data_IF_286976827120
#
_entry.id   IF_286976827120
#
_cell.length_a   1.000
_cell.length_b   1.000
_cell.length_c   1.000
_cell.angle_alpha   90.00
_cell.angle_beta   90.00
_cell.angle_gamma   90.00
#
_symmetry.space_group_name_H-M   'P 1'
#
loop_
_entity.id
_entity.type
_entity.pdbx_description
1 polymer ?
#
# COMPACT_ATOMS: atom_id res chain seq x y z
N UNK A 1 20.73 18.84 2.74
CA UNK A 1 19.52 17.75 4.05
C UNK A 1 18.36 18.47 3.71
N UNK A 2 18.11 18.91 2.42
CA UNK A 2 16.45 19.09 2.17
C UNK A 2 15.26 18.34 2.53
N UNK A 3 14.92 17.23 2.75
CA UNK A 3 14.08 16.19 2.07
C UNK A 3 14.19 15.08 3.40
N UNK A 4 14.58 15.27 4.28
CA UNK A 4 15.04 14.03 5.65
C UNK A 4 13.68 13.44 5.80
N UNK A 5 12.32 14.58 5.62
CA UNK A 5 10.72 13.96 5.67
C UNK A 5 10.38 12.37 5.11
N UNK A 6 10.97 12.90 3.25
CA UNK A 6 10.32 11.54 2.31
C UNK A 6 11.53 10.49 2.49
N UNK A 7 12.76 11.20 2.89
CA UNK A 7 13.72 9.95 2.79
C UNK A 7 14.50 9.43 4.04
N UNK A 8 14.09 9.64 5.13
CA UNK A 8 14.00 9.22 6.11
C UNK A 8 13.08 8.79 7.39
N UNK A 9 12.43 9.73 7.56
CA UNK A 9 11.29 9.83 9.28
C UNK A 9 10.28 8.67 8.50
N UNK A 10 9.51 8.81 7.11
CA UNK A 10 8.36 8.60 6.83
C UNK A 10 8.61 6.46 6.39
N UNK A 11 9.47 6.94 5.44
CA UNK A 11 10.04 5.12 5.69
C UNK A 11 10.29 4.53 7.28
N UNK A 12 11.32 5.45 7.86
CA UNK A 12 11.22 4.78 8.95
C UNK A 12 9.98 4.60 9.93
N UNK A 13 8.79 5.38 9.96
CA UNK A 13 7.49 5.32 10.35
C UNK A 13 7.03 3.88 10.01
N UNK A 14 7.57 2.61 9.39
CA UNK A 14 7.13 1.55 8.76
C UNK A 14 7.21 0.64 10.44
N UNK A 15 8.35 0.77 11.20
CA UNK A 15 8.54 0.33 12.62
C UNK A 15 7.22 0.54 13.70
N UNK A 16 6.55 1.70 13.29
CA UNK A 16 5.86 1.90 13.96
C UNK A 16 4.39 0.95 14.35
N UNK A 17 3.83 0.81 13.29
CA UNK A 17 3.23 -0.31 13.17
C UNK A 17 3.71 -1.90 12.93
N UNK A 18 5.07 -1.93 12.83
CA UNK A 18 5.35 -3.27 13.03
C UNK A 18 5.35 -3.53 14.63
N UNK A 19 5.71 -2.78 14.96
CA UNK A 19 6.07 -2.64 17.11
C UNK A 19 4.44 -2.90 17.40
N UNK A 20 3.57 -2.25 17.65
CA UNK A 20 2.31 -2.36 17.22
C UNK A 20 2.25 -3.93 16.89
N UNK A 21 2.15 -4.36 15.99
CA UNK A 21 1.86 -5.67 15.34
C UNK A 21 2.51 -6.82 16.43
N UNK A 22 3.96 -6.77 16.62
CA UNK A 22 4.79 -7.74 17.53
C UNK A 22 3.63 -7.81 18.93
N UNK A 23 3.50 -6.54 19.77
CA UNK A 23 3.17 -6.04 20.93
C UNK A 23 1.69 -6.97 21.23
N UNK A 24 1.22 -6.78 20.27
CA UNK A 24 -0.35 -7.39 20.22
C UNK A 24 -0.67 -8.64 19.48
N UNK A 25 0.89 -9.14 19.08
CA UNK A 25 0.36 -11.05 18.36
C UNK A 25 -0.38 -10.93 17.39
N UNK A 26 -0.34 -9.43 16.61
CA UNK A 26 -1.24 -9.88 15.21
C UNK A 26 -1.64 -10.82 14.42
N UNK A 27 0.35 -11.32 14.23
CA UNK A 27 0.36 -12.67 13.44
C UNK A 27 -0.36 -13.56 13.75
N UNK A 28 -0.96 -13.47 15.00
CA UNK A 28 -1.70 -15.23 15.12
C UNK A 28 -3.26 -14.82 14.65
N UNK A 29 -3.76 -13.64 13.77
CA UNK A 29 -4.87 -13.58 12.99
C UNK A 29 -5.08 -13.41 11.88
N UNK A 30 -5.71 -14.61 11.24
CA UNK A 30 -5.40 -14.48 9.86
C UNK A 30 -5.29 -12.71 8.65
N UNK A 31 -6.66 -11.92 8.92
CA UNK A 31 -6.52 -10.88 8.41
C UNK A 31 -5.30 -10.08 8.66
N UNK A 32 -5.27 -9.36 10.02
CA UNK A 32 -3.74 -8.60 10.44
C UNK A 32 -2.94 -9.11 10.09
N UNK A 33 -2.27 -10.40 9.91
CA UNK A 33 -1.06 -11.20 9.42
C UNK A 33 -0.74 -11.06 8.53
N UNK A 34 -1.63 -10.71 7.07
CA UNK A 34 -1.46 -10.34 6.09
C UNK A 34 -1.00 -8.70 5.70
N UNK A 35 -1.48 -7.98 6.40
CA UNK A 35 -1.08 -6.33 6.75
C UNK A 35 0.22 -6.45 7.52
N UNK A 36 0.87 -7.53 8.39
CA UNK A 36 1.64 -7.17 9.22
C UNK A 36 2.51 -7.66 7.63
N UNK A 37 2.81 -8.74 7.38
CA UNK A 37 3.52 -9.12 6.28
C UNK A 37 3.93 -8.18 5.09
N UNK A 38 2.57 -8.02 4.93
CA UNK A 38 2.46 -6.20 4.04
C UNK A 38 3.93 -5.26 4.41
N UNK A 39 3.53 -4.80 5.83
CA UNK A 39 4.37 -3.69 6.63
C UNK A 39 5.95 -4.27 6.17
N UNK A 40 6.40 -5.67 6.68
CA UNK A 40 7.23 -5.78 6.45
C UNK A 40 8.35 -5.91 4.87
N UNK A 41 7.33 -6.63 4.39
CA UNK A 41 7.79 -6.64 2.72
C UNK A 41 7.98 -4.99 2.34
N UNK A 42 7.10 -4.10 2.41
CA UNK A 42 7.19 -2.82 2.10
C UNK A 42 8.84 -2.47 2.72
N UNK A 43 8.74 -2.57 3.97
CA UNK A 43 10.09 -2.15 4.88
C UNK A 43 11.47 -1.87 4.04
N UNK A 44 10.96 -3.78 3.64
CA UNK A 44 12.53 -4.60 3.35
C UNK A 44 12.69 -3.57 2.06
N UNK A 45 11.83 -3.64 1.22
CA UNK A 45 11.36 -3.20 -0.54
C UNK A 45 11.94 -1.58 -0.34
N UNK A 46 11.92 -0.99 0.57
CA UNK A 46 11.84 0.36 0.52
C UNK A 46 13.51 0.66 0.47
N UNK A 47 14.15 -0.52 1.90
CA UNK A 47 15.38 -0.20 1.99
C UNK A 47 16.36 -0.61 1.43
N UNK A 48 15.98 -1.93 1.15
CA UNK A 48 16.60 -2.30 -0.46
C UNK A 48 16.91 -1.33 -2.05
N UNK A 49 15.69 -0.24 -2.50
CA UNK A 49 15.31 0.74 -2.68
C UNK A 49 15.92 1.67 -3.24
N UNK A 50 16.47 1.92 -1.34
CA UNK A 50 17.26 3.20 -0.88
C UNK A 50 18.65 2.82 -1.12
N UNK A 51 18.96 1.21 -1.02
CA UNK A 51 20.86 1.01 -0.51
C UNK A 51 20.82 1.14 -2.11
N UNK A 52 20.39 0.97 -3.02
CA UNK A 52 20.57 0.36 -4.60
C UNK A 52 20.71 1.94 -4.97
N UNK A 53 19.61 2.83 -4.60
CA UNK A 53 19.77 4.10 -4.91
C UNK A 53 21.49 5.08 -4.45
N UNK A 54 21.43 4.96 -3.10
CA UNK A 54 22.44 5.49 -2.60
C UNK A 54 24.07 4.45 -3.30
N UNK A 55 24.13 3.49 -4.02
CA UNK A 55 25.00 3.02 -4.72
C UNK A 55 25.35 3.54 -6.44
N UNK A 56 23.79 4.20 -6.64
CA UNK A 56 24.11 5.04 -8.15
C UNK A 56 22.98 3.56 -8.74
N UNK A 57 22.40 2.43 -8.59
CA UNK A 57 22.17 1.31 -9.01
C UNK A 57 20.33 1.63 -9.23
N UNK A 58 19.64 1.75 -10.96
CA UNK A 58 18.85 2.22 -10.56
C UNK A 58 17.65 1.13 -9.97
N UNK A 59 17.02 1.39 -9.39
CA UNK A 59 15.95 0.87 -8.21
C UNK A 59 14.52 0.62 -8.87
N UNK A 60 14.34 1.23 -10.03
CA UNK A 60 12.99 1.02 -10.72
C UNK A 60 12.33 -0.27 -10.94
N UNK A 61 13.42 -1.26 -11.66
CA UNK A 61 12.82 -2.82 -11.55
C UNK A 61 12.48 -3.04 -10.11
N UNK A 62 12.81 -2.87 -9.22
CA UNK A 62 12.69 -3.04 -7.52
C UNK A 62 11.00 -2.86 -7.48
N UNK A 63 10.14 -1.35 -8.79
CA UNK A 63 9.19 -1.21 -8.13
C UNK A 63 8.11 -1.68 -8.87
N UNK A 64 8.97 -2.31 -10.13
CA UNK A 64 7.73 -2.83 -10.94
C UNK A 64 6.71 -4.30 -10.00
N UNK A 65 8.11 -5.03 -9.61
CA UNK A 65 7.75 -6.34 -8.76
C UNK A 65 7.10 -5.68 -7.24
N UNK A 66 7.62 -4.97 -6.74
CA UNK A 66 7.18 -4.42 -5.70
C UNK A 66 5.29 -4.00 -5.67
N UNK A 67 4.74 -3.56 -6.99
CA UNK A 67 3.41 -3.07 -6.97
C UNK A 67 2.66 -4.48 -7.27
N UNK A 68 3.32 -5.47 -8.44
CA UNK A 68 2.59 -6.73 -8.39
C UNK A 68 2.28 -7.62 -6.65
N UNK A 69 3.50 -7.61 -6.30
CA UNK A 69 3.53 -8.05 -5.00
C UNK A 69 2.14 -7.40 -3.73
N UNK A 70 2.64 -6.21 -3.60
CA UNK A 70 1.90 -5.45 -3.47
C UNK A 70 0.26 -5.63 -3.43
N UNK A 71 0.27 -5.54 -4.46
CA UNK A 71 -1.43 -5.67 -5.35
C UNK A 71 -1.85 -7.09 -4.80
N UNK A 72 -1.07 -8.21 -5.30
CA UNK A 72 -1.41 -9.62 -4.87
C UNK A 72 -1.82 -9.76 -3.24
N UNK A 73 -0.91 -8.81 -2.24
CA UNK A 73 -1.16 -9.21 -0.94
C UNK A 73 -2.44 -8.61 -0.55
N UNK A 74 -3.11 -6.84 -0.98
CA UNK A 74 -3.96 -6.30 -1.24
C UNK A 74 -4.81 -7.20 -1.11
N UNK A 75 -5.20 -8.05 -2.96
CA UNK A 75 -6.10 -8.42 -2.83
C UNK A 75 -5.94 -10.06 -1.95
N UNK A 76 -5.12 -10.56 -1.55
CA UNK A 76 -5.44 -11.57 -0.86
C UNK A 76 -5.57 -11.53 1.24
N UNK A 77 -5.62 -9.82 1.46
CA UNK A 77 -6.45 -9.46 2.26
C UNK A 77 -7.68 -9.46 1.95
N UNK A 78 -8.55 -8.44 0.94
CA UNK A 78 -9.69 -8.73 0.76
C UNK A 78 -10.21 -9.92 1.35
N UNK A 79 -9.80 -11.03 0.12
CA UNK A 79 -10.28 -11.88 0.10
C UNK A 79 -10.15 -13.01 0.86
N UNK A 80 -9.30 -13.49 1.70
CA UNK A 80 -9.05 -14.40 2.45
C UNK A 80 -8.67 -13.90 3.87
N UNK A 81 -8.60 -12.70 4.19
CA UNK A 81 -8.48 -11.87 5.60
C UNK A 81 -9.69 -11.51 6.28
N UNK A 82 -10.80 -10.22 4.98
CA UNK A 82 -12.23 -9.82 5.06
C UNK A 82 -12.82 -10.55 4.35
N UNK A 83 -12.79 -11.94 3.74
CA UNK A 83 -13.67 -12.58 2.87
C UNK A 83 -15.37 -11.58 2.08
N UNK A 84 -14.31 -10.52 1.72
CA UNK A 84 -15.14 -9.34 0.84
C UNK A 84 -15.07 -9.79 -1.02
N UNK A 85 -14.22 -10.22 -0.94
CA UNK A 85 -13.71 -10.55 -2.08
C UNK A 85 -13.94 -12.08 -2.95
N UNK A 86 -14.85 -12.50 -3.87
CA UNK A 86 -14.18 -13.90 -4.11
C UNK A 86 -14.97 -14.13 -5.62
N UNK A 87 -15.25 -15.38 -6.13
CA UNK A 87 -15.44 -15.78 -7.45
C UNK A 87 -15.03 -15.45 -8.70
N UNK A 88 -15.89 -16.06 -9.61
CA UNK A 88 -14.91 -15.55 -10.98
C UNK A 88 -14.20 -14.21 -11.01
N UNK A 89 -15.03 -13.05 -10.95
CA UNK A 89 -14.61 -11.46 -10.90
C UNK A 89 -13.44 -11.38 -10.35
N UNK A 90 -13.16 -11.87 -9.00
CA UNK A 90 -11.96 -11.84 -8.62
C UNK A 90 -10.40 -12.03 -9.06
N UNK A 91 -10.69 -13.65 -9.42
CA UNK A 91 -10.10 -14.33 -10.10
C UNK A 91 -9.39 -13.78 -11.54
N UNK A 92 -10.54 -12.72 -11.86
CA UNK A 92 -10.49 -12.15 -13.74
C UNK A 92 -9.78 -11.19 -13.54
N UNK A 93 -10.40 -10.30 -12.26
CA UNK A 93 -9.25 -9.13 -12.35
C UNK A 93 -7.36 -9.17 -11.63
N UNK A 94 -7.65 -10.21 -10.90
CA UNK A 94 -6.05 -10.90 -10.16
C UNK A 94 -5.17 -11.18 -11.54
N UNK A 95 -5.83 -12.20 -12.22
CA UNK A 95 -5.27 -12.43 -13.73
C UNK A 95 -4.82 -11.49 -14.50
N UNK A 96 -6.11 -10.58 -14.95
CA UNK A 96 -5.97 -9.75 -15.66
C UNK A 96 -4.48 -8.83 -15.63
N UNK A 97 -4.93 -7.97 -13.77
CA UNK A 97 -4.08 -7.44 -13.02
C UNK A 97 -2.45 -7.57 -13.45
N UNK A 98 -1.59 -8.85 -13.30
CA UNK A 98 -1.04 -9.70 -13.46
C UNK A 98 -0.20 -9.60 -14.52
N UNK A 99 -1.63 -10.58 -15.84
CA UNK A 99 -1.05 -9.95 -16.95
C UNK A 99 -0.77 -8.20 -17.59
N UNK A 100 -1.40 -7.32 -17.04
CA UNK A 100 -1.06 -6.13 -17.43
C UNK A 100 0.23 -5.68 -17.35
N UNK A 101 0.43 -6.26 -15.68
CA UNK A 101 2.06 -5.64 -14.81
C UNK A 101 3.35 -5.96 -15.60
N UNK A 102 2.96 -7.59 -16.35
CA UNK A 102 3.79 -7.82 -17.32
C UNK A 102 4.07 -7.20 -18.29
N UNK A 103 2.81 -7.80 -19.00
CA UNK A 103 2.90 -6.67 -20.77
C UNK A 103 2.90 -5.41 -20.74
N UNK A 104 3.00 -4.18 -19.26
CA UNK A 104 3.67 -2.97 -19.41
C UNK A 104 5.28 -2.90 -19.23
N UNK A 105 5.54 -3.65 -18.49
CA UNK A 105 6.89 -3.50 -18.63
C UNK A 105 7.86 -4.32 -20.11
N UNK A 106 7.21 -5.03 -20.40
CA UNK A 106 7.94 -5.58 -21.35
C UNK A 106 7.02 -4.64 -22.79
N UNK A 107 6.06 -3.86 -22.66
CA UNK A 107 5.82 -3.51 -24.07
C UNK A 107 5.73 -1.73 -24.00
N UNK A 108 4.92 -1.45 -22.62
CA UNK A 108 4.33 0.06 -22.67
C UNK A 108 5.53 0.49 -22.24
N UNK A 109 5.82 0.37 -21.17
CA UNK A 109 6.76 1.39 -19.69
C UNK A 109 7.95 0.46 -19.52
N UNK A 110 8.62 0.97 -20.10
CA UNK A 110 10.42 0.15 -19.71
C UNK A 110 10.71 -0.43 -18.40
N UNK A 111 11.14 -1.51 -18.60
CA UNK A 111 11.65 -1.52 -16.43
C UNK A 111 12.33 -0.46 -15.68
N UNK A 112 13.24 0.20 -16.61
CA UNK A 112 13.94 1.22 -15.77
C UNK A 112 12.70 2.60 -15.62
N UNK A 113 11.88 2.44 -16.36
CA UNK A 113 10.91 4.00 -16.15
C UNK A 113 9.85 3.32 -14.87
N UNK A 114 9.00 4.39 -14.34
CA UNK A 114 8.17 4.44 -13.68
C UNK A 114 6.95 3.74 -13.90
N UNK A 115 6.44 2.42 -13.59
CA UNK A 115 5.24 1.81 -13.67
C UNK A 115 4.12 2.43 -13.38
N UNK A 116 3.74 3.74 -13.93
CA UNK A 116 2.41 4.53 -13.65
C UNK A 116 1.29 4.18 -14.17
N UNK A 117 1.51 3.15 -15.08
CA UNK A 117 0.36 2.84 -15.46
C UNK A 117 -0.36 1.46 -14.77
N UNK A 118 0.21 0.17 -14.30
CA UNK A 118 -0.15 -0.52 -13.11
C UNK A 118 -0.27 -0.25 -11.75
N UNK A 119 0.64 0.88 -11.05
CA UNK A 119 0.24 1.37 -10.28
C UNK A 119 -1.24 2.08 -9.98
N UNK A 120 -0.71 3.15 -10.37
CA UNK A 120 -2.47 3.53 -11.09
C UNK A 120 -3.68 2.77 -10.65
N UNK A 121 -3.71 1.75 -11.38
CA UNK A 121 -4.84 0.65 -11.70
C UNK A 121 -5.08 0.18 -10.46
N UNK A 122 -3.82 -0.49 -9.73
CA UNK A 122 -3.64 -1.25 -8.60
C UNK A 122 -4.43 -0.63 -7.32
N UNK A 123 -3.91 0.90 -7.66
CA UNK A 123 -4.35 1.99 -6.52
C UNK A 123 -6.47 1.76 -6.92
N UNK A 124 -6.57 1.66 -7.68
CA UNK A 124 -7.89 1.80 -8.55
C UNK A 124 -8.66 0.40 -7.70
N UNK A 125 -8.46 -0.56 -7.98
CA UNK A 125 -9.00 -1.56 -7.50
C UNK A 125 -8.84 -1.87 -6.06
N UNK A 126 -7.87 -0.97 -5.12
CA UNK A 126 -8.12 -1.47 -4.14
C UNK A 126 -9.00 -0.39 -2.94
N UNK A 127 -8.72 0.99 -3.87
CA UNK A 127 -10.17 1.97 -3.50
C UNK A 127 -11.40 0.82 -3.35
N UNK A 128 -11.45 0.45 -4.98
CA UNK A 128 -13.17 -0.27 -4.99
C UNK A 128 -13.41 -1.09 -3.90
N UNK A 129 -12.33 -1.83 -3.45
CA UNK A 129 -12.51 -3.03 -2.16
C UNK A 129 -12.28 -2.10 -1.10
N UNK A 130 -12.00 -1.07 -0.74
CA UNK A 130 -12.31 -0.22 0.50
C UNK A 130 -13.24 0.07 0.44
N UNK A 131 -13.95 0.95 -0.73
CA UNK A 131 -15.66 1.19 -0.47
C UNK A 131 -16.67 -0.22 -0.15
N UNK A 132 -16.39 -1.02 -1.20
CA UNK A 132 -16.69 -2.52 -1.17
C UNK A 132 -17.14 -2.78 0.44
N UNK A 133 -15.37 -2.96 1.07
CA UNK A 133 -15.88 -3.25 2.75
C UNK A 133 -16.58 -2.48 3.46
N UNK A 134 -16.64 -0.82 3.43
CA UNK A 134 -17.29 0.22 3.76
C UNK A 134 -18.82 -0.06 3.65
N UNK A 135 -19.00 0.00 2.61
CA UNK A 135 -20.37 -0.51 2.46
C UNK A 135 -20.93 -1.65 2.91
N UNK A 136 -20.59 -3.06 2.64
CA UNK A 136 -20.61 -3.96 3.50
C UNK A 136 -20.91 -3.92 5.51
N UNK A 137 -19.63 -3.23 5.81
CA UNK A 137 -20.03 -2.53 6.96
C UNK A 137 -21.29 -1.61 7.72
N UNK A 138 -21.64 -1.33 6.73
CA UNK A 138 -22.47 -0.25 6.99
C UNK A 138 -24.07 -0.70 7.10
N UNK A 139 -24.28 -2.05 6.56
CA UNK A 139 -25.19 -3.16 6.57
C UNK A 139 -25.54 -4.18 7.97
N UNK A 140 -24.12 -3.95 8.74
CA UNK A 140 -24.24 -4.94 9.73
C UNK A 140 -24.48 -3.77 11.30
N UNK A 141 -25.14 -4.63 12.25
CA UNK A 141 -25.20 -4.00 13.19
C UNK A 141 -24.30 -3.15 14.03
N UNK A 142 -24.95 -2.27 14.59
CA UNK A 142 -23.66 -1.28 15.32
C UNK A 142 -22.76 -1.45 15.82
N UNK A 143 -21.29 -2.21 15.72
CA UNK A 143 -20.53 -2.13 16.95
C UNK A 143 -19.54 -0.83 16.72
N UNK A 144 -19.13 -0.49 17.39
CA UNK A 144 -18.21 0.71 17.81
C UNK A 144 -17.11 0.75 16.58
N UNK A 145 -17.04 1.63 15.86
CA UNK A 145 -16.43 1.69 14.76
C UNK A 145 -15.12 1.66 15.16
N UNK A 146 -14.60 2.15 16.34
CA UNK A 146 -13.23 2.28 16.95
C UNK A 146 -12.37 1.27 17.12
N UNK A 147 -13.76 -0.09 18.25
CA UNK A 147 -13.32 -1.20 18.69
C UNK A 147 -12.42 -2.32 17.48
N UNK A 148 -12.97 -1.99 16.20
CA UNK A 148 -12.74 -2.77 14.71
C UNK A 148 -11.82 -2.88 14.34
N UNK A 149 -10.32 -3.89 14.39
CA UNK A 149 -9.61 -3.30 13.79
C UNK A 149 -9.62 -3.55 12.37
N UNK A 150 -10.04 -4.27 11.58
CA UNK A 150 -10.56 -3.47 10.49
C UNK A 150 -10.57 -2.48 9.81
N UNK A 151 -11.43 -1.39 10.76
CA UNK A 151 -11.95 -0.66 10.13
C UNK A 151 -10.92 0.49 10.10
N UNK A 152 -9.74 0.24 11.05
CA UNK A 152 -8.90 1.07 11.09
C UNK A 152 -7.75 0.85 9.38
N UNK A 153 -7.34 -0.39 9.62
CA UNK A 153 -6.51 -0.62 8.60
C UNK A 153 -7.22 -0.07 7.34
N UNK A 154 -8.28 -0.73 7.03
CA UNK A 154 -9.00 -0.55 5.69
C UNK A 154 -9.10 1.07 4.95
N UNK A 155 -9.42 1.50 6.51
CA UNK A 155 -9.44 2.99 6.53
C UNK A 155 -8.33 4.06 6.41
N UNK A 156 -6.98 3.06 6.46
CA UNK A 156 -5.70 3.27 6.68
C UNK A 156 -5.21 3.57 5.16
N UNK A 157 -5.70 2.30 4.56
CA UNK A 157 -5.33 1.76 3.09
C UNK A 157 -5.90 2.99 2.22
N UNK A 158 -7.52 3.14 2.44
CA UNK A 158 -8.09 3.91 1.57
C UNK A 158 -7.87 4.99 1.73
N UNK A 159 -7.45 5.99 2.74
CA UNK A 159 -7.15 7.28 2.15
C UNK A 159 -5.78 7.69 1.89
N UNK A 160 -4.33 6.39 2.03
CA UNK A 160 -3.48 6.24 0.93
C UNK A 160 -3.71 6.24 0.00
N UNK A 161 -4.22 5.41 -0.76
CA UNK A 161 -4.98 5.40 -2.34
C UNK A 161 -5.50 6.13 -3.24
N UNK A 162 -6.53 6.40 -2.42
CA UNK A 162 -7.50 7.63 -2.62
C UNK A 162 -6.40 9.24 -3.22
N UNK A 163 -5.20 9.24 -1.89
CA UNK A 163 -4.83 10.49 -2.07
C UNK A 163 -3.49 10.39 -2.80
N UNK A 164 -3.04 9.26 -3.46
CA UNK A 164 -2.24 8.79 -3.79
C UNK A 164 -2.33 8.41 -4.95
N UNK A 165 -3.28 7.89 -5.60
CA UNK A 165 -3.65 7.77 -7.10
C UNK A 165 -3.50 8.86 -7.94
N UNK A 166 -3.56 9.82 -8.51
CA UNK A 166 -3.17 10.86 -8.72
C UNK A 166 -1.26 10.88 -9.02
N UNK A 167 -1.20 10.84 -8.09
CA UNK A 167 0.59 10.91 -8.07
C UNK A 167 1.32 9.84 -8.69
N UNK A 168 0.30 8.52 -8.54
CA UNK A 168 0.73 7.44 -9.51
C UNK A 168 1.00 7.16 -10.82
N UNK A 169 -0.49 7.96 -10.87
CA UNK A 169 -0.83 7.71 -12.93
C UNK A 169 0.06 9.16 -13.61
N UNK A 170 -0.05 10.28 -12.69
CA UNK A 170 1.61 11.03 -13.34
C UNK A 170 2.59 11.10 -12.87
N UNK A 171 3.50 10.14 -12.52
CA UNK A 171 4.51 9.97 -12.03
C UNK A 171 5.97 9.98 -13.06
N UNK A 172 5.78 9.66 -14.19
CA UNK A 172 6.70 9.75 -15.12
C UNK A 172 6.58 11.21 -15.47
N UNK A 173 5.18 11.86 -15.70
CA UNK A 173 5.15 13.15 -16.08
C UNK A 173 5.84 14.01 -15.04
N UNK A 174 5.18 13.50 -13.77
CA UNK A 174 6.18 14.50 -12.64
C UNK A 174 7.52 14.39 -12.61
N UNK A 175 7.97 13.40 -12.83
CA UNK A 175 9.58 13.34 -13.19
C UNK A 175 10.19 13.97 -14.36
N UNK A 176 9.31 13.86 -15.61
CA UNK A 176 10.23 14.33 -16.80
C UNK A 176 9.81 16.01 -16.55
N UNK A 177 8.66 16.41 -16.57
CA UNK A 177 8.12 18.07 -16.72
C UNK A 177 8.49 18.83 -15.57
N UNK A 178 8.35 17.93 -13.95
CA UNK A 178 8.08 18.99 -12.38
C UNK A 178 9.42 19.72 -12.52
N UNK A 179 9.55 20.86 -11.78
CA UNK A 179 10.50 20.86 -11.23
C UNK A 179 10.94 20.84 -10.23
N UNK A 180 12.33 20.53 -9.84
CA UNK A 180 12.50 19.80 -8.42
C UNK A 180 11.49 20.12 -6.74
N UNK A 181 10.96 21.48 -6.99
CA UNK A 181 10.59 22.10 -6.20
C UNK A 181 8.72 21.49 -6.16
N UNK A 182 8.26 21.14 -7.20
CA UNK A 182 6.81 20.46 -7.39
C UNK A 182 7.16 19.03 -6.91
N UNK A 183 8.33 18.20 -7.64
CA UNK A 183 8.55 16.84 -7.27
C UNK A 183 8.65 16.20 -6.24
N UNK A 184 9.97 17.23 -5.37
CA UNK A 184 9.43 16.94 -3.54
C UNK A 184 8.29 16.93 -3.21
N UNK A 185 7.38 18.58 -3.19
CA UNK A 185 6.23 18.82 -2.82
C UNK A 185 5.10 17.75 -3.29
N UNK A 186 4.96 16.92 -4.53
CA UNK A 186 4.00 16.32 -4.58
C UNK A 186 4.22 15.00 -3.21
N UNK A 187 5.93 14.45 -3.59
CA UNK A 187 6.39 13.57 -3.09
C UNK A 187 6.36 13.62 -1.22
N UNK A 188 6.08 14.87 -0.90
CA UNK A 188 6.12 15.35 0.60
C UNK A 188 4.52 15.38 1.07
N UNK A 189 3.57 15.18 -0.20
CA UNK A 189 2.15 14.64 0.08
C UNK A 189 2.05 13.16 0.18
N UNK A 190 2.39 12.61 -0.69
CA UNK A 190 2.59 11.21 -1.05
C UNK A 190 2.79 10.50 0.27
N UNK A 191 4.10 11.04 0.81
CA UNK A 191 4.34 10.23 2.15
C UNK A 191 4.01 10.51 3.48
N UNK A 192 3.05 12.18 3.25
CA UNK A 192 2.32 12.17 3.98
C UNK A 192 0.99 10.88 4.87
N UNK A 193 0.92 10.74 3.70
CA UNK A 193 -0.41 9.50 3.30
C UNK A 193 0.17 8.32 3.23
N UNK A 194 1.30 7.89 3.39
CA UNK A 194 1.97 6.85 3.74
C UNK A 194 1.87 6.61 5.30
N UNK A 195 2.36 7.90 5.93
CA UNK A 195 2.61 7.92 7.10
C UNK A 195 1.58 7.67 8.02
N UNK A 196 -0.40 8.82 7.22
CA UNK A 196 -1.11 8.80 8.01
C UNK A 196 -1.50 6.76 8.13
N UNK A 197 -1.56 6.24 6.51
CA UNK A 197 -1.99 4.99 6.62
C UNK A 197 -1.23 4.01 7.59
N UNK A 198 0.09 4.38 7.79
CA UNK A 198 1.12 3.70 9.10
C UNK A 198 0.31 3.75 10.34
N UNK A 199 0.05 5.54 10.72
CA UNK A 199 -0.78 5.22 12.15
C UNK A 199 -1.70 5.02 12.67
N UNK A 200 -2.96 4.59 10.95
CA UNK A 200 -4.26 4.03 11.28
C UNK A 200 -4.03 2.36 11.02
N UNK A 201 -3.03 2.33 10.53
CA UNK A 201 -2.53 0.37 10.86
C UNK A 201 -2.45 0.32 12.08
N UNK A 202 -1.52 1.09 12.63
CA UNK A 202 -0.84 0.82 14.16
C UNK A 202 -2.10 0.83 15.24
N UNK A 203 -3.01 1.56 14.95
CA UNK A 203 -4.66 1.84 16.01
C UNK A 203 -4.99 0.66 15.44
N UNK A 204 -5.31 0.23 14.38
CA UNK A 204 -6.23 -0.90 14.16
C UNK A 204 -4.94 -2.44 14.92
N UNK A 205 -4.20 -2.20 14.67
CA UNK A 205 -3.47 -3.49 15.91
C UNK A 205 -3.16 -3.49 17.21
N UNK A 206 -3.21 -2.13 17.31
CA UNK A 206 -3.32 -1.41 19.15
C UNK A 206 -5.06 -2.09 19.60
N UNK A 207 -5.57 -1.75 18.96
CA UNK A 207 -7.27 -1.95 19.16
C UNK A 207 -7.27 -3.77 19.58
N UNK A 208 -6.56 -4.14 18.42
CA UNK A 208 -7.23 -5.99 18.34
C UNK A 208 -6.60 -6.18 19.62
N UNK A 209 -7.58 -7.26 20.39
CA UNK A 209 -7.45 -8.00 21.70
C UNK A 209 -6.89 -9.15 21.31
N UNK A 210 -6.10 -10.09 21.69
CA UNK A 210 -6.11 -11.40 21.62
C UNK A 210 -6.23 -12.00 22.96
N UNK A 211 -7.18 -12.72 22.62
CA UNK A 211 -7.73 -13.78 23.58
C UNK A 211 -7.17 -14.27 24.29
N UNK A 212 -6.76 -14.11 25.55
CA UNK A 212 -5.80 -14.99 26.19
C UNK A 212 -6.25 -16.76 26.44
#
# INVERSE_FOLDING_TARGET
MKHLYVTLIVPAAVAIPLVAGLYNKVYSNKPLRIIFFYLLFSGISDLVARTLGVRGINNLPLLHIYTLIEFLIMMAYFHNGLKLAGGPQFTTITVLFTLLTILNFVFIQDIYHYNSYPRSIAALVIICYSIQFFIKKSQLPQRSWRTEPANWVVGGIMVYFCNSFLYFAFLNVINELASLSIYFFLGGLHATFVLLMYLLISIGFLVYKHER
#
